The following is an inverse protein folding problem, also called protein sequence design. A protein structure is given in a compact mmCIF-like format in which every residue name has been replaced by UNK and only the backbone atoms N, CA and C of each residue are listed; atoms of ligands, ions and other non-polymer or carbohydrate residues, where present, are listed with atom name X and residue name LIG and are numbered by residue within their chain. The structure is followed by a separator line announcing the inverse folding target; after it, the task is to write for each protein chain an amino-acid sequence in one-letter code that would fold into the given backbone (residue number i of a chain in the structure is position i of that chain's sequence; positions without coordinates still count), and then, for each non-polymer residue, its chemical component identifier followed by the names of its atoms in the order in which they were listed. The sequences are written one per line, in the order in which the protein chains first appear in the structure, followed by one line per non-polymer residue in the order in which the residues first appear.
data_IF_061441473257
#
_entry.id   IF_061441473257
#
_cell.length_a   1.000
_cell.length_b   1.000
_cell.length_c   1.000
_cell.angle_alpha   90.00
_cell.angle_beta   90.00
_cell.angle_gamma   90.00
#
_symmetry.space_group_name_H-M   'P 1'
#
loop_
_entity.id
_entity.type
_entity.pdbx_description
1 polymer ?
#
# COMPACT_ATOMS: atom_id res chain seq x y z
N UNK A 1 -7.54 -7.97 -20.75
CA UNK A 1 -7.99 -6.70 -20.13
C UNK A 1 -8.63 -5.70 -21.21
N UNK A 2 -9.22 -5.51 -21.40
CA UNK A 2 -9.78 -3.78 -22.02
C UNK A 2 -8.92 -2.67 -21.81
N UNK A 3 -9.50 -1.99 -22.14
CA UNK A 3 -9.16 -0.38 -21.92
C UNK A 3 -9.71 0.07 -20.59
N UNK A 4 -11.00 -0.28 -20.88
CA UNK A 4 -11.94 0.05 -19.46
C UNK A 4 -11.70 -0.76 -18.21
N UNK A 5 -11.67 -1.90 -18.69
CA UNK A 5 -10.99 -2.30 -17.22
C UNK A 5 -9.91 -1.86 -16.43
N UNK A 6 -9.04 -1.60 -17.59
CA UNK A 6 -8.06 -0.49 -16.72
C UNK A 6 -8.03 0.36 -16.26
N UNK A 7 -8.98 1.26 -16.83
CA UNK A 7 -9.22 2.53 -16.52
C UNK A 7 -10.40 2.23 -15.12
N UNK A 8 -11.22 1.08 -14.70
CA UNK A 8 -11.67 1.36 -13.97
C UNK A 8 -10.80 0.51 -12.32
N UNK A 9 -9.76 -0.40 -12.77
CA UNK A 9 -9.07 -0.93 -12.02
C UNK A 9 -7.83 0.46 -11.32
N UNK A 10 -7.50 0.90 -12.46
CA UNK A 10 -6.99 2.25 -12.17
C UNK A 10 -7.64 3.28 -10.98
N UNK A 11 -9.12 3.23 -11.19
CA UNK A 11 -9.62 4.32 -10.50
C UNK A 11 -9.88 3.63 -9.28
N UNK A 12 -9.68 2.68 -9.11
CA UNK A 12 -10.01 1.49 -7.66
C UNK A 12 -8.43 1.63 -6.75
N UNK A 13 -7.82 1.59 -8.21
CA UNK A 13 -6.09 1.75 -6.87
C UNK A 13 -6.40 3.00 -6.37
N UNK A 14 -6.23 4.25 -7.44
CA UNK A 14 -6.15 5.17 -6.92
C UNK A 14 -6.78 6.32 -5.78
N UNK A 15 -8.18 5.20 -5.76
CA UNK A 15 -8.94 5.88 -4.20
C UNK A 15 -8.61 4.84 -2.98
N UNK A 16 -8.00 3.77 -3.30
CA UNK A 16 -7.83 2.82 -1.95
C UNK A 16 -6.19 3.02 -1.75
N UNK A 17 -5.06 3.44 -2.37
CA UNK A 17 -4.28 3.66 -2.08
C UNK A 17 -3.25 4.39 -1.40
N UNK A 18 -4.33 5.46 -1.16
CA UNK A 18 -4.22 5.93 0.01
C UNK A 18 -4.58 6.19 1.01
N UNK A 19 -6.06 5.05 1.14
CA UNK A 19 -6.35 4.65 2.89
C UNK A 19 -5.84 3.30 2.71
N UNK A 20 -5.73 3.33 4.38
CA UNK A 20 -5.12 1.90 5.37
C UNK A 20 -6.21 1.29 5.01
N UNK A 21 -6.68 0.45 3.97
CA UNK A 21 -7.79 -0.51 3.32
C UNK A 21 -7.35 -1.68 2.34
N UNK A 22 -5.72 -1.67 2.33
CA UNK A 22 -5.56 -2.57 1.17
C UNK A 22 -5.55 -2.60 0.00
N UNK A 23 -5.15 -1.66 -1.07
CA UNK A 23 -5.76 -1.50 -2.55
C UNK A 23 -4.85 -2.71 -3.24
N UNK A 24 -4.29 -3.41 -3.04
CA UNK A 24 -3.89 -4.87 -3.37
C UNK A 24 -4.95 -5.84 -3.79
N UNK A 25 -5.72 -5.72 -2.03
CA UNK A 25 -6.99 -6.77 -2.24
C UNK A 25 -8.22 -5.78 -2.67
N UNK A 26 -8.59 -4.84 -3.13
CA UNK A 26 -9.28 -4.35 -3.50
C UNK A 26 -9.40 -4.44 -5.19
N UNK A 27 -8.13 -4.40 -5.74
CA UNK A 27 -7.42 -5.09 -7.10
C UNK A 27 -7.73 -6.21 -7.37
N UNK A 28 -7.56 -6.97 -6.31
CA UNK A 28 -7.62 -8.37 -6.74
C UNK A 28 -9.12 -8.79 -7.08
N UNK A 29 -9.70 -8.28 -5.94
CA UNK A 29 -11.28 -8.80 -5.82
C UNK A 29 -12.11 -7.41 -7.46
N UNK A 30 -11.45 -6.75 -7.41
CA UNK A 30 -12.46 -5.84 -8.54
C UNK A 30 -11.74 -6.47 -9.97
N UNK A 31 -10.50 -6.93 -10.12
CA UNK A 31 -10.22 -8.03 -11.05
C UNK A 31 -11.24 -9.28 -11.42
N UNK A 32 -11.34 -10.16 -10.28
CA UNK A 32 -12.53 -10.98 -10.69
C UNK A 32 -13.67 -10.79 -11.04
N UNK A 33 -14.21 -9.32 -10.32
CA UNK A 33 -15.88 -8.88 -10.43
C UNK A 33 -15.13 -8.79 -12.11
N UNK A 34 -14.65 -8.56 -13.04
CA UNK A 34 -14.10 -7.62 -14.36
C UNK A 34 -14.18 -9.23 -15.28
N UNK A 35 -14.20 -10.30 -14.64
CA UNK A 35 -13.54 -12.00 -15.25
C UNK A 35 -12.24 -11.87 -15.69
N UNK A 36 -11.60 -11.07 -15.09
CA UNK A 36 -10.03 -11.34 -15.27
C UNK A 36 -9.29 -11.84 -14.32
N UNK A 37 -8.43 -12.86 -14.94
CA UNK A 37 -7.39 -13.34 -14.14
C UNK A 37 -6.21 -12.45 -13.41
N UNK A 38 -5.78 -12.23 -11.81
CA UNK A 38 -5.29 -11.29 -11.37
C UNK A 38 -4.10 -11.84 -11.29
N UNK A 39 -3.54 -12.83 -11.60
CA UNK A 39 -2.28 -13.30 -11.92
C UNK A 39 -1.46 -13.31 -13.49
N UNK A 40 -2.73 -13.22 -13.99
CA UNK A 40 -1.83 -12.56 -15.37
C UNK A 40 -1.63 -11.19 -15.95
N UNK A 41 -2.23 -10.51 -14.86
CA UNK A 41 -2.68 -9.09 -14.49
C UNK A 41 -0.98 -8.32 -13.92
N UNK A 42 -0.11 -9.37 -13.28
CA UNK A 42 1.33 -8.61 -12.80
C UNK A 42 1.77 -6.91 -13.36
N UNK A 43 2.25 -6.94 -14.57
CA UNK A 43 2.67 -5.45 -15.44
C UNK A 43 1.41 -4.47 -14.85
N UNK A 44 0.28 -4.75 -15.01
CA UNK A 44 -0.63 -3.60 -14.74
C UNK A 44 -0.99 -3.58 -13.18
N UNK A 45 -0.39 -4.76 -12.60
CA UNK A 45 -0.35 -4.07 -10.69
C UNK A 45 0.78 -2.98 -10.59
N UNK A 46 2.17 -3.53 -11.16
CA UNK A 46 3.09 -2.88 -10.95
C UNK A 46 2.68 -0.97 -11.57
N UNK A 47 2.81 -1.76 -12.59
CA UNK A 47 2.18 -0.12 -13.22
C UNK A 47 1.35 1.28 -12.51
N UNK A 48 0.19 0.23 -11.79
CA UNK A 48 -0.51 1.60 -10.98
C UNK A 48 0.17 1.67 -9.95
N UNK A 49 0.33 1.02 -9.36
CA UNK A 49 1.27 1.14 -7.98
C UNK A 49 2.30 1.98 -8.33
N UNK A 50 3.36 2.01 -9.48
CA UNK A 50 4.20 3.02 -9.56
C UNK A 50 3.92 4.60 -9.75
N UNK A 51 2.46 4.44 -10.73
CA UNK A 51 1.52 5.42 -10.77
C UNK A 51 1.32 6.11 -9.70
N UNK A 52 0.86 5.73 -8.60
CA UNK A 52 0.10 6.26 -7.46
C UNK A 52 1.89 6.47 -6.56
N UNK A 53 2.69 5.59 -6.76
CA UNK A 53 4.21 6.31 -5.97
C UNK A 53 4.98 7.75 -6.84
N UNK A 54 4.57 7.90 -8.01
CA UNK A 54 4.67 8.98 -8.87
C UNK A 54 3.59 10.16 -8.36
N UNK A 55 2.61 10.11 -8.36
CA UNK A 55 1.53 10.73 -7.51
C UNK A 55 1.77 11.34 -6.65
N UNK A 56 1.94 10.51 -5.45
CA UNK A 56 2.76 11.09 -4.15
C UNK A 56 3.72 11.79 -3.87
N UNK A 57 4.73 11.30 -4.46
CA UNK A 57 6.03 12.24 -5.24
C UNK A 57 5.87 13.53 -5.96
N UNK A 58 4.76 13.83 -6.47
CA UNK A 58 4.25 14.96 -7.12
C UNK A 58 3.94 15.72 -6.28
N UNK A 59 2.69 15.30 -5.49
CA UNK A 59 1.75 15.81 -4.04
C UNK A 59 3.25 16.52 -3.06
N UNK A 60 3.61 15.58 -2.64
CA UNK A 60 4.77 15.95 -1.59
C UNK A 60 6.09 16.29 -1.44
N UNK A 61 6.34 16.77 -2.95
CA UNK A 61 7.34 17.22 -3.42
C UNK A 61 8.31 18.04 -2.70
N UNK A 62 7.27 18.91 -1.68
CA UNK A 62 8.16 20.08 -0.98
C UNK A 62 8.61 19.37 0.12
N UNK A 63 7.81 18.64 0.94
CA UNK A 63 8.01 17.88 1.88
C UNK A 63 9.48 17.27 1.73
N UNK A 64 9.30 16.44 0.95
CA UNK A 64 10.18 14.84 0.41
C UNK A 64 11.39 16.35 0.38
N UNK A 65 11.34 17.47 -0.36
CA UNK A 65 12.29 17.98 -1.03
C UNK A 65 13.20 18.69 0.80
N UNK A 66 12.20 18.93 1.78
CA UNK A 66 12.87 19.08 3.01
C UNK A 66 13.43 18.27 3.28
N UNK A 67 13.02 16.60 4.19
CA UNK A 67 13.43 16.08 4.09
C UNK A 67 14.81 15.67 3.70
N UNK A 68 14.99 15.73 2.19
CA UNK A 68 16.49 15.11 1.77
C UNK A 68 17.46 16.05 2.20
N UNK A 69 17.36 17.61 1.80
CA UNK A 69 17.87 18.57 2.14
C UNK A 69 18.58 18.82 3.99
N UNK A 70 17.89 17.87 4.58
CA UNK A 70 17.66 17.71 5.81
C UNK A 70 18.97 16.50 6.51
N UNK A 71 18.91 15.18 5.38
CA UNK A 71 19.54 14.15 5.22
C UNK A 71 21.06 15.16 4.76
N UNK A 72 21.17 15.62 3.99
CA UNK A 72 22.15 15.62 2.99
C UNK A 72 23.07 16.69 4.33
N UNK A 73 22.36 17.44 5.28
CA UNK A 73 22.89 18.10 6.31
C UNK A 73 24.15 17.71 7.37
N UNK A 74 24.00 16.25 7.02
CA UNK A 74 24.53 14.87 8.02
C UNK A 74 25.20 15.43 9.51
N UNK A 75 23.43 16.08 10.08
CA UNK A 75 23.25 16.37 11.22
C UNK A 75 22.30 15.55 11.63
N UNK A 76 22.08 15.28 13.24
CA UNK A 76 21.37 14.77 13.75
C UNK A 76 19.89 15.67 13.91
N UNK A 77 19.43 15.98 12.89
CA UNK A 77 18.08 16.63 12.77
C UNK A 77 16.32 16.12 13.01
N UNK A 78 15.50 16.71 12.91
CA UNK A 78 14.35 16.20 13.07
C UNK A 78 13.93 15.19 11.42
N UNK A 79 14.44 15.53 10.57
CA UNK A 79 14.52 15.18 9.67
C UNK A 79 15.36 13.38 9.09
N UNK A 80 16.73 13.78 9.99
CA UNK A 80 17.15 12.42 10.15
C UNK A 80 16.75 11.64 10.32
N UNK A 81 16.12 11.90 11.87
CA UNK A 81 15.26 11.32 13.14
C UNK A 81 14.20 10.49 12.45
N UNK A 82 13.76 10.93 11.62
CA UNK A 82 12.12 10.64 10.77
C UNK A 82 12.42 9.54 9.77
N UNK A 83 13.31 10.21 8.88
CA UNK A 83 13.88 9.15 7.78
C UNK A 83 14.28 7.92 8.42
N UNK A 84 15.66 7.26 9.63
CA UNK A 84 15.76 6.92 10.38
C UNK A 84 14.84 5.96 11.33
N UNK A 85 13.40 6.37 11.56
CA UNK A 85 13.03 5.87 12.13
C UNK A 85 11.90 4.91 10.88
N UNK A 86 11.60 5.86 9.86
CA UNK A 86 10.48 4.90 8.56
C UNK A 86 11.43 3.77 8.16
N UNK A 87 12.78 4.03 8.00
CA UNK A 87 13.50 2.76 7.87
C UNK A 87 13.74 1.79 8.49
N UNK A 88 13.93 1.89 10.02
CA UNK A 88 13.32 1.09 11.31
C UNK A 88 12.32 0.19 11.00
N UNK A 89 11.69 0.85 10.73
CA UNK A 89 9.83 0.35 11.06
C UNK A 89 9.88 -0.46 9.55
N UNK A 90 10.70 -0.09 8.61
CA UNK A 90 9.96 -1.02 7.30
C UNK A 90 11.07 -2.71 7.34
N UNK A 91 12.05 -2.37 8.27
CA UNK A 91 12.74 -3.82 8.53
C UNK A 91 12.17 -5.08 8.68
N UNK A 92 11.13 -4.90 9.70
CA UNK A 92 10.54 -6.42 10.13
C UNK A 92 9.82 -6.60 8.49
N UNK A 93 8.65 -5.92 8.07
CA UNK A 93 8.03 -5.97 7.26
C UNK A 93 8.93 -6.56 5.61
N UNK A 94 10.39 -6.29 5.60
CA UNK A 94 10.97 -6.55 4.78
C UNK A 94 11.79 -7.91 5.03
N UNK A 95 12.37 -8.06 6.22
CA UNK A 95 12.17 -9.55 6.74
C UNK A 95 11.18 -10.58 6.12
N UNK A 96 10.34 -10.58 6.79
CA UNK A 96 8.98 -11.31 6.71
C UNK A 96 8.68 -11.43 5.39
N UNK A 97 8.44 -10.42 4.51
CA UNK A 97 8.32 -10.75 3.22
C UNK A 97 9.00 -11.24 2.29
N UNK A 98 10.77 -11.05 2.27
CA UNK A 98 11.97 -11.97 1.55
C UNK A 98 12.01 -13.43 2.08
N UNK A 99 11.86 -13.04 3.70
CA UNK A 99 11.87 -14.70 3.64
C UNK A 99 10.51 -15.96 3.38
N UNK A 100 9.27 -15.63 3.69
CA UNK A 100 8.07 -16.07 3.76
C UNK A 100 7.35 -15.90 2.26
N UNK A 101 7.86 -14.88 0.85
CA UNK A 101 7.16 -14.51 -0.46
C UNK A 101 6.86 -15.16 -0.59
N UNK A 102 7.22 -16.86 -1.02
CA UNK A 102 6.59 -17.63 -1.46
C UNK A 102 5.23 -18.55 -0.96
N UNK A 103 5.33 -18.49 0.55
CA UNK A 103 4.06 -18.73 1.54
C UNK A 103 3.76 -17.82 1.24
N UNK A 104 3.65 -16.81 1.46
CA UNK A 104 2.60 -15.55 1.41
C UNK A 104 2.04 -15.48 -0.08
N UNK A 105 2.72 -15.39 -1.00
CA UNK A 105 1.88 -15.48 -2.79
C UNK A 105 1.02 -16.72 -2.67
N UNK A 106 1.57 -17.88 -2.12
CA UNK A 106 0.48 -18.99 -2.58
C UNK A 106 -0.95 -18.87 -1.62
N UNK A 107 -0.71 -18.41 -0.32
CA UNK A 107 -1.96 -18.34 0.52
C UNK A 107 -3.14 -17.45 -0.04
N UNK A 108 -2.34 -15.95 -0.86
CA UNK A 108 -3.54 -14.88 -1.34
C UNK A 108 -3.61 -15.40 -2.93
N UNK A 109 -2.91 -16.22 -3.33
CA UNK A 109 -3.19 -16.25 -4.73
C UNK A 109 -4.49 -16.87 -5.53
N UNK A 110 -5.26 -16.07 -5.82
CA UNK A 110 -6.71 -16.55 -6.22
C UNK A 110 -7.75 -17.05 -5.28
N UNK A 111 -7.10 -17.04 -3.53
CA UNK A 111 -7.77 -16.88 -2.38
C UNK A 111 -8.94 -15.59 -1.58
N UNK A 112 -10.03 -15.35 -2.85
CA UNK A 112 -10.93 -14.50 -2.66
C UNK A 112 -11.09 -14.33 -1.12
N UNK A 113 -11.70 -15.41 -0.49
CA UNK A 113 -12.36 -15.49 0.28
C UNK A 113 -11.51 -15.07 1.64
N UNK A 114 -9.93 -15.42 1.41
CA UNK A 114 -8.86 -14.92 3.17
C UNK A 114 -8.72 -13.30 2.34
N UNK A 115 -8.25 -12.86 1.22
CA UNK A 115 -8.56 -11.57 1.19
C UNK A 115 -9.61 -10.66 1.68
N UNK A 116 -11.02 -10.98 1.53
CA UNK A 116 -12.31 -10.78 2.22
C UNK A 116 -11.85 -10.93 4.13
N UNK A 117 -11.74 -11.74 3.90
CA UNK A 117 -11.55 -12.02 5.54
C UNK A 117 -10.87 -11.00 6.21
N UNK A 118 -9.43 -10.53 5.15
CA UNK A 118 -8.29 -9.81 5.68
C UNK A 118 -8.70 -8.37 5.85
N UNK A 119 -9.73 -8.23 4.84
CA UNK A 119 -9.80 -6.48 4.72
C UNK A 119 -10.93 -6.61 6.15
N UNK A 120 -12.00 -7.10 6.07
CA UNK A 120 -12.97 -7.00 7.33
C UNK A 120 -12.19 -7.51 8.54
N UNK A 121 -10.90 -7.55 8.75
CA UNK A 121 -10.09 -7.53 10.06
C UNK A 121 -9.32 -5.99 10.30
N UNK A 122 -9.07 -5.59 8.73
CA UNK A 122 -8.06 -4.17 8.92
C UNK A 122 -9.47 -3.53 9.04
N UNK A 123 -10.47 -3.81 8.63
CA UNK A 123 -11.50 -2.86 8.73
C UNK A 123 -12.01 -2.64 10.74
N UNK A 124 -12.04 -3.96 10.80
CA UNK A 124 -12.23 -3.97 12.69
C UNK A 124 -11.16 -2.92 13.04
N UNK A 125 -9.63 -3.31 13.07
CA UNK A 125 -8.94 -2.87 13.78
C UNK A 125 -8.76 -1.16 13.20
N UNK A 126 -9.10 -0.75 11.91
CA UNK A 126 -9.19 0.75 12.01
C UNK A 126 -10.59 1.25 12.69
N UNK A 127 -11.53 0.31 13.01
CA UNK A 127 -12.81 0.77 14.13
C UNK A 127 -12.31 1.19 15.21
N UNK A 128 -11.09 0.07 15.81
CA UNK A 128 -11.28 0.58 17.26
C UNK A 128 -9.98 1.58 17.39
N UNK A 129 -9.18 1.70 16.39
CA UNK A 129 -8.36 2.59 16.77
C UNK A 129 -9.35 4.24 16.79
N UNK A 130 -10.06 4.38 15.70
CA UNK A 130 -11.25 5.66 16.16
C UNK A 130 -11.54 5.71 17.11
N UNK A 131 -12.16 4.85 18.00
CA UNK A 131 -12.34 4.74 19.28
C UNK A 131 -11.55 5.32 20.34
N UNK A 132 -10.09 4.55 20.26
CA UNK A 132 -9.35 4.80 21.32
C UNK A 132 -8.78 6.30 21.13
N UNK A 133 -8.33 6.74 19.79
CA UNK A 133 -7.47 8.17 19.66
C UNK A 133 -8.92 9.41 20.23
N UNK A 134 -10.16 9.29 20.29
CA UNK A 134 -11.35 9.71 20.90
C UNK A 134 -11.23 10.48 22.68
N UNK A 135 -10.88 9.37 23.11
CA UNK A 135 -10.17 9.36 24.63
C UNK A 135 -9.08 10.08 25.34
N UNK A 136 -8.16 10.43 24.24
CA UNK A 136 -6.67 11.15 24.43
C UNK A 136 -6.96 12.57 24.08
N UNK A 137 -7.84 13.73 24.15
CA UNK A 137 -7.95 14.61 24.02
C UNK A 137 -8.80 15.41 24.82
#
# INVERSE_FOLDING_TARGET
MTWIDALILGIIQGLTEFLPISSSGHLEIGAVLLGINPTNNFLFALAVHFATCLSTIFVFHKEIFVLIEGLLKFKWNDSTQFILKIIISMIPLGVIGLLFESEIETLFKGNLFLVGVMLILTSILLFVTRYINQDSG
#
